data_IF_556354141731
#
_entry.id   IF_556354141731
#
_cell.length_a   1.000
_cell.length_b   1.000
_cell.length_c   1.000
_cell.angle_alpha   90.00
_cell.angle_beta   90.00
_cell.angle_gamma   90.00
#
_symmetry.space_group_name_H-M   'P 1'
#
loop_
_entity.id
_entity.type
_entity.pdbx_description
1 polymer ?
#
# COMPACT_ATOMS: atom_id res chain seq x y z
N UNK A 1 -13.85 1.34 -2.45
CA UNK A 1 -13.36 2.55 -3.05
C UNK A 1 -14.48 3.70 -2.62
N UNK A 2 -13.33 4.75 -2.56
CA UNK A 2 -14.07 5.66 -2.21
C UNK A 2 -14.27 6.87 -3.24
N UNK A 3 -15.16 7.96 -3.23
CA UNK A 3 -15.09 9.24 -3.78
C UNK A 3 -13.82 10.84 -2.78
N UNK A 4 -13.93 10.49 -1.53
CA UNK A 4 -12.76 11.22 -0.71
C UNK A 4 -12.22 10.11 0.59
N UNK A 5 -11.03 10.07 0.31
CA UNK A 5 -9.97 9.44 1.26
C UNK A 5 -9.84 9.90 2.11
N UNK A 6 -9.87 11.58 2.52
CA UNK A 6 -9.69 11.54 4.02
C UNK A 6 -10.93 11.05 4.34
N UNK A 7 -12.04 12.14 4.06
CA UNK A 7 -12.94 11.54 4.91
C UNK A 7 -13.27 10.13 5.50
N UNK A 8 -13.00 8.93 4.32
CA UNK A 8 -13.23 7.22 4.53
C UNK A 8 -11.92 7.38 5.38
N UNK A 9 -10.41 7.70 5.63
CA UNK A 9 -9.65 7.32 6.35
C UNK A 9 -10.78 8.21 7.94
N UNK A 10 -11.00 9.38 7.91
CA UNK A 10 -11.52 9.55 9.29
C UNK A 10 -12.95 8.58 9.40
N UNK A 11 -13.68 7.98 8.52
CA UNK A 11 -14.59 7.29 9.15
C UNK A 11 -13.99 6.08 9.61
N UNK A 12 -13.29 5.55 8.98
CA UNK A 12 -12.47 3.72 9.78
C UNK A 12 -12.05 4.12 10.83
N UNK A 13 -11.50 5.85 11.27
CA UNK A 13 -10.70 5.78 12.76
C UNK A 13 -12.03 6.03 13.78
N UNK A 14 -13.25 6.51 13.57
CA UNK A 14 -13.84 7.19 14.06
C UNK A 14 -15.19 5.65 14.25
N UNK A 15 -15.04 4.36 13.61
CA UNK A 15 -15.05 3.17 13.82
C UNK A 15 -14.64 2.18 14.49
N UNK A 16 -13.09 2.29 14.71
CA UNK A 16 -12.11 1.98 15.67
C UNK A 16 -12.57 2.53 16.76
N UNK A 17 -12.49 3.89 17.00
CA UNK A 17 -13.05 4.24 18.56
C UNK A 17 -14.62 3.76 19.08
N UNK A 18 -15.67 3.35 17.88
CA UNK A 18 -16.92 2.52 18.22
C UNK A 18 -16.52 1.35 19.08
N UNK A 19 -15.22 0.87 18.91
CA UNK A 19 -14.77 -1.06 19.05
C UNK A 19 -14.64 -1.95 18.19
N UNK A 20 -14.86 -1.41 16.86
CA UNK A 20 -14.94 -1.97 15.48
C UNK A 20 -13.67 -2.66 15.18
N UNK A 21 -13.13 -3.94 15.24
CA UNK A 21 -11.73 -4.40 14.60
C UNK A 21 -11.32 -4.51 13.25
N UNK A 22 -10.94 -3.30 13.38
CA UNK A 22 -10.71 -3.31 11.61
C UNK A 22 -9.00 -2.03 11.54
N UNK A 23 -8.43 -2.50 10.19
CA UNK A 23 -7.32 -1.27 9.93
C UNK A 23 -7.03 -1.13 8.58
N UNK A 24 -6.66 -0.02 8.60
CA UNK A 24 -6.46 -0.03 6.76
C UNK A 24 -5.12 -0.39 6.82
N UNK A 25 -5.16 -1.92 5.56
CA UNK A 25 -3.85 -1.72 5.31
C UNK A 25 -3.42 -1.80 4.55
N UNK A 26 -3.96 -0.80 3.38
CA UNK A 26 -3.07 -0.49 1.89
C UNK A 26 -3.73 1.48 1.38
N UNK A 27 -3.15 2.13 1.45
CA UNK A 27 -3.47 3.22 1.03
C UNK A 27 -3.07 2.75 -0.49
N UNK A 28 -3.90 2.87 -1.44
CA UNK A 28 -3.50 2.24 -3.33
C UNK A 28 -3.25 3.57 -3.78
N UNK A 29 -4.38 4.01 -4.06
CA UNK A 29 -4.61 5.89 -4.82
C UNK A 29 -5.83 6.26 -3.94
N UNK A 30 -5.51 7.17 -4.43
CA UNK A 30 -6.69 8.28 -4.53
C UNK A 30 -8.28 8.33 -3.91
N UNK A 31 -8.59 7.13 -4.46
CA UNK A 31 -9.91 6.18 -4.36
C UNK A 31 -9.85 4.77 -3.94
N UNK A 32 -9.13 4.43 -3.67
CA UNK A 32 -8.85 3.11 -3.37
C UNK A 32 -7.98 2.97 -1.34
N UNK A 33 -8.28 2.15 -0.76
CA UNK A 33 -7.14 2.00 0.25
C UNK A 33 -8.03 0.51 0.56
N UNK A 34 -7.46 -0.52 1.47
CA UNK A 34 -7.97 -1.75 1.75
C UNK A 34 -7.95 -1.97 3.46
N UNK A 35 -8.99 -2.52 3.27
CA UNK A 35 -9.17 -2.51 5.19
C UNK A 35 -9.15 -3.89 5.49
N UNK A 36 -8.42 -4.02 6.47
CA UNK A 36 -8.16 -5.88 7.12
C UNK A 36 -9.42 -5.47 8.65
N UNK A 37 -9.61 -7.04 8.42
CA UNK A 37 -10.04 -7.01 10.26
C UNK A 37 -11.03 -8.25 10.44
N UNK A 38 -11.73 -8.57 11.02
CA UNK A 38 -12.48 -9.38 11.35
C UNK A 38 -13.44 -10.17 10.54
N UNK A 39 -13.69 -11.40 10.52
CA UNK A 39 -14.73 -11.71 9.52
C UNK A 39 -16.10 -10.59 9.70
N UNK A 40 -16.62 -10.74 11.07
CA UNK A 40 -18.27 -9.89 11.43
C UNK A 40 -17.86 -8.60 11.14
N UNK A 41 -16.70 -8.38 11.46
CA UNK A 41 -16.86 -6.12 10.93
C UNK A 41 -16.71 -6.45 9.52
N UNK A 42 -15.60 -6.96 8.56
CA UNK A 42 -15.78 -6.65 7.39
C UNK A 42 -17.03 -7.35 6.45
N UNK A 43 -17.63 -8.26 7.25
CA UNK A 43 -19.51 -8.28 6.04
C UNK A 43 -20.33 -7.25 7.30
N UNK A 44 -20.10 -6.81 8.14
CA UNK A 44 -20.85 -5.46 8.85
C UNK A 44 -20.40 -4.06 7.60
N UNK A 45 -19.11 -3.99 7.48
CA UNK A 45 -18.78 -3.26 6.46
C UNK A 45 -19.34 -3.28 5.07
N UNK A 46 -19.27 -3.98 4.58
CA UNK A 46 -19.58 -4.85 3.15
C UNK A 46 -21.64 -4.31 3.21
N UNK A 47 -22.08 -4.59 3.99
CA UNK A 47 -23.46 -4.49 4.15
C UNK A 47 -23.58 -2.81 4.59
N UNK A 48 -22.88 -1.93 5.20
CA UNK A 48 -22.97 -0.70 5.47
C UNK A 48 -21.97 -0.08 4.89
N UNK A 49 -21.55 0.42 3.64
CA UNK A 49 -20.23 1.09 2.60
C UNK A 49 -20.75 2.33 3.20
N UNK A 50 -21.85 2.95 3.56
CA UNK A 50 -22.01 4.52 3.94
C UNK A 50 -21.34 4.79 5.48
N UNK A 51 -20.91 3.78 6.23
CA UNK A 51 -20.73 4.29 7.38
C UNK A 51 -18.93 4.38 7.25
N UNK A 52 -18.49 4.13 5.86
CA UNK A 52 -17.38 4.44 5.48
C UNK A 52 -17.08 5.54 4.86
N UNK A 53 -18.10 5.90 4.77
CA UNK A 53 -18.41 7.29 3.38
C UNK A 53 -17.86 6.63 2.17
N UNK A 54 -17.95 5.52 1.87
CA UNK A 54 -17.80 4.62 0.49
C UNK A 54 -18.37 4.25 -0.57
N UNK A 55 -18.31 4.76 -2.23
CA UNK A 55 -19.14 3.96 -2.96
C UNK A 55 -19.33 3.03 -2.63
N UNK A 56 -18.37 2.19 -2.76
CA UNK A 56 -18.46 0.43 -2.69
C UNK A 56 -16.95 -0.10 -1.51
N UNK A 57 -17.78 -1.42 -1.06
CA UNK A 57 -17.17 -2.17 -0.24
C UNK A 57 -17.21 -3.72 -1.19
N UNK A 58 -15.91 -3.96 -1.63
CA UNK A 58 -15.50 -5.08 -2.53
C UNK A 58 -14.82 -6.34 -1.22
N UNK A 59 -15.03 -7.19 -1.27
CA UNK A 59 -14.47 -8.64 -0.44
C UNK A 59 -13.21 -8.64 -1.40
N UNK A 60 -11.86 -9.15 -0.41
CA UNK A 60 -10.92 -9.58 -1.42
C UNK A 60 -11.18 -11.28 -0.75
N UNK A 61 -10.86 -12.38 -1.80
CA UNK A 61 -10.12 -13.58 -1.35
C UNK A 61 -8.76 -13.68 -0.99
N UNK A 62 -8.09 -13.31 -0.10
CA UNK A 62 -7.25 -13.45 0.48
C UNK A 62 -7.12 -14.25 1.85
N UNK A 63 -5.63 -14.83 2.11
CA UNK A 63 -5.62 -15.84 2.71
C UNK A 63 -5.67 -15.35 4.61
N UNK A 64 -5.45 -13.69 4.41
CA UNK A 64 -5.43 -13.18 5.99
C UNK A 64 -5.57 -11.64 5.83
N UNK A 65 -5.60 -11.12 7.21
CA UNK A 65 -5.50 -9.33 7.23
C UNK A 65 -4.09 -9.07 7.17
N UNK A 66 -3.42 -9.35 6.26
CA UNK A 66 -2.25 -9.07 5.89
C UNK A 66 -1.78 -6.97 6.15
N UNK A 67 -0.34 -7.04 6.71
CA UNK A 67 -0.02 -5.31 7.22
C UNK A 67 -1.38 -4.88 7.66
N UNK A 68 -1.44 -5.71 8.94
CA UNK A 68 -2.67 -5.36 10.13
C UNK A 68 -1.68 -6.18 11.51
N UNK A 69 -2.12 -5.59 12.75
CA UNK A 69 -1.13 -6.35 13.91
C UNK A 69 -2.26 -7.64 14.23
N UNK A 70 -3.12 -8.05 12.96
CA UNK A 70 -2.93 -9.75 13.31
C UNK A 70 -1.87 -10.74 13.14
N UNK A 71 -1.27 -10.61 12.18
CA UNK A 71 0.20 -11.11 11.70
C UNK A 71 1.09 -10.56 12.04
N UNK A 72 1.24 -10.00 13.15
CA UNK A 72 2.61 -9.33 14.01
C UNK A 72 3.21 -10.45 14.83
N UNK A 73 2.42 -11.39 14.71
CA UNK A 73 3.11 -12.64 15.10
C UNK A 73 4.32 -13.54 14.82
N UNK A 74 4.33 -12.66 12.94
CA UNK A 74 5.20 -13.49 12.42
C UNK A 74 6.49 -12.75 11.87
N UNK A 75 6.25 -11.34 12.70
CA UNK A 75 7.64 -10.35 12.54
C UNK A 75 8.84 -11.06 13.32
N UNK A 76 8.65 -12.10 14.48
CA UNK A 76 10.04 -12.45 14.86
C UNK A 76 10.73 -13.79 13.90
N UNK A 77 9.91 -14.16 12.85
CA UNK A 77 10.45 -15.09 12.24
C UNK A 77 11.20 -14.74 10.96
N UNK A 78 10.50 -13.32 10.58
CA UNK A 78 10.95 -12.62 9.68
C UNK A 78 12.35 -11.88 9.83
N UNK A 79 12.31 -11.48 10.99
CA UNK A 79 13.07 -10.71 11.79
C UNK A 79 14.76 -11.49 12.11
N UNK A 80 14.48 -13.10 12.01
CA UNK A 80 15.88 -13.76 12.17
C UNK A 80 16.31 -13.73 10.96
N UNK A 81 15.56 -13.98 9.83
CA UNK A 81 15.77 -14.12 8.07
C UNK A 81 16.26 -12.98 7.57
N UNK A 82 15.97 -11.32 8.22
CA UNK A 82 16.39 -10.41 7.51
C UNK A 82 17.81 -9.73 8.57
N UNK A 83 18.29 -10.32 9.31
CA UNK A 83 19.13 -10.15 10.30
C UNK A 83 20.43 -10.69 9.64
N UNK A 84 20.09 -11.80 9.15
CA UNK A 84 21.20 -12.94 8.39
C UNK A 84 21.71 -12.41 6.82
N UNK A 85 21.10 -11.05 6.35
CA UNK A 85 20.74 -10.70 4.78
C UNK A 85 21.89 -9.41 4.65
N UNK A 86 22.59 -9.76 4.25
CA UNK A 86 24.09 -8.36 3.98
C UNK A 86 23.03 -7.68 2.80
N UNK A 87 22.66 -6.38 3.42
CA UNK A 87 22.24 -5.04 2.69
C UNK A 87 24.17 -4.47 2.28
N UNK A 88 23.70 -3.86 0.52
CA UNK A 88 24.31 -2.80 -0.02
C UNK A 88 23.78 -1.96 -0.17
N UNK A 89 24.36 -0.64 0.18
CA UNK A 89 24.11 0.48 -0.77
C UNK A 89 23.33 0.40 -2.30
N UNK A 90 22.55 1.02 -2.46
CA UNK A 90 21.96 0.71 -4.18
C UNK A 90 22.12 2.06 -4.98
N UNK A 91 22.39 1.85 -6.37
CA UNK A 91 22.86 3.36 -7.27
C UNK A 91 21.46 4.24 -7.55
N UNK A 92 20.50 3.62 -6.79
CA UNK A 92 18.90 4.74 -6.82
C UNK A 92 18.43 4.74 -5.63
N UNK A 93 17.44 5.26 -5.28
CA UNK A 93 16.32 5.43 -4.30
C UNK A 93 15.51 4.70 -4.18
N UNK A 94 15.13 4.28 -3.28
CA UNK A 94 14.04 3.06 -3.43
C UNK A 94 13.68 3.79 -1.84
N UNK A 95 12.08 4.04 -2.66
CA UNK A 95 11.28 4.48 -1.51
C UNK A 95 10.30 3.38 -0.67
N UNK A 96 10.13 3.30 0.81
CA UNK A 96 10.24 1.72 1.47
C UNK A 96 8.36 2.16 1.16
N UNK A 97 7.32 1.35 1.47
CA UNK A 97 6.05 1.66 1.71
C UNK A 97 5.41 1.40 3.11
N UNK A 98 6.19 1.51 3.93
CA UNK A 98 6.20 1.51 5.52
C UNK A 98 5.44 2.50 5.69
N UNK A 99 6.79 3.89 5.20
CA UNK A 99 6.50 4.78 5.42
C UNK A 99 6.85 6.28 4.43
N UNK A 100 6.51 5.47 2.80
CA UNK A 100 6.73 6.32 1.79
C UNK A 100 7.64 7.37 2.19
N UNK A 101 9.07 7.03 2.46
CA UNK A 101 10.17 7.82 2.54
C UNK A 101 11.15 7.02 2.11
N UNK A 102 12.15 7.40 1.44
CA UNK A 102 13.48 6.57 0.76
C UNK A 102 14.33 6.10 1.97
N UNK A 103 14.95 4.74 1.71
CA UNK A 103 15.69 3.56 2.45
C UNK A 103 17.05 4.00 2.64
N UNK A 104 17.01 3.98 3.55
CA UNK A 104 18.75 4.19 4.52
C UNK A 104 18.85 2.63 4.88
N UNK A 105 20.31 2.73 4.36
CA UNK A 105 20.77 1.09 4.96
C UNK A 105 20.78 0.75 6.55
N UNK A 106 20.95 2.21 7.23
CA UNK A 106 21.10 1.65 8.64
C UNK A 106 19.47 1.84 9.08
N UNK A 107 18.35 1.76 8.52
CA UNK A 107 17.31 1.10 9.26
C UNK A 107 16.45 0.61 8.41
N UNK A 108 16.50 -0.14 6.98
CA UNK A 108 15.44 -0.65 5.95
C UNK A 108 15.53 -2.02 6.70
N UNK A 109 16.24 -2.62 7.38
CA UNK A 109 15.76 -4.08 8.35
C UNK A 109 14.83 -3.87 8.89
N UNK A 110 14.80 -3.25 10.09
CA UNK A 110 13.76 -2.86 10.62
C UNK A 110 12.56 -2.38 10.27
N UNK A 111 12.37 -1.47 8.91
CA UNK A 111 11.43 -1.02 7.95
C UNK A 111 10.65 -2.05 7.69
N UNK A 112 11.67 -3.17 6.95
CA UNK A 112 11.10 -4.38 6.40
C UNK A 112 10.47 -5.14 7.46
N UNK A 113 10.70 -5.86 8.75
CA UNK A 113 9.94 -6.14 9.79
C UNK A 113 9.30 -5.90 10.09
N UNK A 114 9.03 -4.12 10.37
CA UNK A 114 8.15 -3.34 10.81
C UNK A 114 6.92 -3.27 9.39
N UNK A 115 7.04 -3.19 8.66
CA UNK A 115 5.86 -3.79 7.31
C UNK A 115 5.01 -4.93 7.40
N UNK A 116 5.58 -5.82 8.04
CA UNK A 116 4.42 -7.14 8.36
C UNK A 116 3.48 -6.87 8.36
N UNK A 117 3.02 -5.91 9.84
CA UNK A 117 1.73 -5.34 10.72
C UNK A 117 1.72 -4.31 10.51
N UNK A 118 1.90 -2.95 9.45
CA UNK A 118 1.71 -2.21 9.37
C UNK A 118 1.23 -1.43 7.73
N UNK A 119 0.94 -1.02 7.13
CA UNK A 119 0.09 0.25 6.39
C UNK A 119 0.95 0.03 4.92
N UNK A 120 0.61 -0.79 3.92
CA UNK A 120 1.25 0.39 2.65
C UNK A 120 0.96 1.66 2.47
N UNK A 121 2.24 2.14 2.45
CA UNK A 121 1.42 3.14 2.31
C UNK A 121 1.80 3.81 0.79
N UNK A 122 1.47 3.36 -0.31
CA UNK A 122 1.64 3.51 -1.64
C UNK A 122 1.40 4.24 -2.15
N UNK A 123 0.20 4.90 -1.83
CA UNK A 123 -0.17 6.01 -2.44
C UNK A 123 0.78 7.46 -1.99
N UNK A 124 0.82 7.49 -1.04
CA UNK A 124 2.07 8.16 -0.01
C UNK A 124 3.58 8.12 -1.17
N UNK A 125 3.59 7.18 -1.00
CA UNK A 125 5.25 7.10 -2.39
C UNK A 125 4.94 7.73 -3.13
N UNK A 126 3.65 7.38 -4.14
CA UNK A 126 3.63 8.09 -5.48
C UNK A 126 4.04 9.50 -5.18
N UNK A 127 3.32 10.01 -4.57
CA UNK A 127 3.38 11.61 -4.14
C UNK A 127 4.46 12.14 -3.43
N UNK A 128 4.91 11.49 -2.29
CA UNK A 128 6.30 11.96 -2.28
C UNK A 128 7.65 12.07 -3.43
N UNK A 129 7.38 10.95 -4.32
CA UNK A 129 8.44 10.04 -5.76
C UNK A 129 8.07 11.37 -6.55
N UNK A 130 6.80 11.91 -6.78
CA UNK A 130 6.40 13.34 -7.82
C UNK A 130 7.28 14.23 -7.13
N UNK A 131 6.89 14.98 -5.49
CA UNK A 131 7.42 16.19 -5.24
C UNK A 131 8.60 15.90 -5.29
N UNK A 132 9.38 14.77 -4.95
CA UNK A 132 11.00 15.30 -4.15
C UNK A 132 11.65 15.21 -5.29
N UNK A 133 11.56 14.03 -6.60
CA UNK A 133 12.45 13.55 -7.41
C UNK A 133 11.56 14.23 -8.94
N UNK A 134 11.08 14.29 -9.03
CA UNK A 134 9.64 14.99 -9.96
C UNK A 134 10.12 14.46 -11.09
N UNK A 135 9.88 13.15 -11.53
CA UNK A 135 10.31 12.12 -12.71
C UNK A 135 9.66 12.93 -14.02
N UNK A 136 10.49 12.29 -14.85
CA UNK A 136 10.03 12.77 -16.38
C UNK A 136 9.06 11.65 -17.01
N UNK A 137 9.48 10.31 -16.31
CA UNK A 137 8.84 9.33 -17.03
C UNK A 137 8.37 8.18 -16.07
N UNK A 138 7.47 7.73 -15.80
CA UNK A 138 6.96 6.82 -15.02
C UNK A 138 6.95 5.36 -15.67
N UNK A 139 7.43 4.11 -15.43
CA UNK A 139 7.60 2.78 -16.15
C UNK A 139 7.13 1.73 -14.63
N UNK A 140 5.84 0.80 -15.14
CA UNK A 140 4.86 0.00 -14.43
C UNK A 140 6.36 -1.51 -15.20
N UNK A 141 7.50 -1.97 -14.27
CA UNK A 141 7.75 -3.13 -14.98
C UNK A 141 7.54 -4.85 -13.88
N UNK A 142 6.64 -5.46 -14.71
CA UNK A 142 6.58 -6.75 -14.36
C UNK A 142 4.81 -6.83 -14.69
N UNK A 143 4.43 -7.77 -14.43
CA UNK A 143 3.05 -8.86 -14.95
C UNK A 143 1.50 -7.71 -14.48
N UNK A 144 0.71 -7.81 -15.27
CA UNK A 144 -0.54 -7.01 -15.42
C UNK A 144 -0.38 -5.32 -15.55
N UNK A 145 -0.92 -4.60 -15.03
CA UNK A 145 -0.74 -3.23 -14.72
C UNK A 145 -1.31 -2.27 -13.81
N UNK A 146 -1.80 -2.73 -12.32
CA UNK A 146 -2.81 -3.03 -11.43
C UNK A 146 -2.08 -1.52 -10.80
N UNK A 147 -0.54 -1.46 -10.44
CA UNK A 147 0.10 -0.28 -9.97
C UNK A 147 0.26 0.59 -11.02
N UNK A 148 0.49 0.73 -12.46
CA UNK A 148 0.25 1.31 -13.33
C UNK A 148 -0.90 2.41 -13.02
N UNK A 149 -2.12 1.51 -12.94
CA UNK A 149 -3.48 1.87 -12.73
C UNK A 149 -3.50 3.20 -11.60
N UNK A 150 -2.89 2.60 -10.25
CA UNK A 150 -2.83 3.36 -9.32
C UNK A 150 -2.26 4.71 -9.67
N UNK A 151 -1.06 4.57 -9.57
CA UNK A 151 -0.05 5.59 -10.42
C UNK A 151 -0.74 6.95 -11.26
N UNK A 152 -1.39 6.33 -12.23
CA UNK A 152 -2.06 7.29 -13.21
C UNK A 152 -3.24 7.69 -12.45
N UNK A 153 -4.00 7.29 -11.18
CA UNK A 153 -4.74 8.03 -10.42
C UNK A 153 -4.53 8.79 -9.37
N UNK A 154 -3.39 8.78 -9.12
CA UNK A 154 -2.76 9.70 -7.77
C UNK A 154 -1.90 10.72 -8.28
N UNK A 155 -1.36 10.59 -9.71
CA UNK A 155 -1.04 11.80 -10.26
C UNK A 155 -1.78 11.88 -12.09
N UNK A 156 -2.81 12.41 -12.32
CA UNK A 156 -3.90 12.19 -13.15
C UNK A 156 -2.45 12.92 -14.33
N UNK A 157 -1.46 13.55 -14.17
CA UNK A 157 -0.71 14.62 -15.44
C UNK A 157 0.22 13.43 -16.27
N UNK A 158 0.19 12.61 -15.40
CA UNK A 158 1.66 11.85 -15.80
C UNK A 158 0.99 11.06 -16.46
N UNK A 159 1.78 10.14 -17.24
CA UNK A 159 1.91 9.11 -18.53
C UNK A 159 2.68 7.64 -17.65
N UNK A 160 2.30 6.80 -17.72
CA UNK A 160 2.90 5.23 -17.16
C UNK A 160 2.62 4.19 -18.17
N UNK A 161 3.86 3.88 -18.99
CA UNK A 161 4.74 2.62 -19.53
C UNK A 161 4.37 1.41 -19.21
N UNK A 162 3.76 0.60 -19.37
CA UNK A 162 3.81 -0.56 -18.75
C UNK A 162 4.79 -1.87 -20.05
N UNK A 163 5.85 -2.09 -19.18
CA UNK A 163 6.74 -3.14 -19.24
C UNK A 163 6.25 -4.60 -18.95
N UNK A 164 5.50 -5.13 -19.60
CA UNK A 164 4.98 -6.37 -19.17
C UNK A 164 5.55 -7.75 -19.90
N UNK A 165 5.99 -7.17 -20.92
CA UNK A 165 6.30 -8.39 -21.64
C UNK A 165 7.68 -8.17 -22.57
N UNK A 166 8.68 -8.85 -22.97
CA UNK A 166 9.69 -8.59 -24.01
C UNK A 166 9.35 -7.39 -25.30
N UNK A 167 8.58 -7.91 -25.69
CA UNK A 167 7.84 -6.92 -26.77
C UNK A 167 7.67 -5.37 -26.27
N UNK A 168 7.14 -5.37 -25.33
CA UNK A 168 7.00 -4.12 -24.37
C UNK A 168 8.12 -3.36 -24.26
N UNK A 169 8.93 -4.01 -23.85
CA UNK A 169 10.72 -3.49 -23.45
C UNK A 169 11.35 -3.06 -24.55
N UNK A 170 10.79 -3.25 -25.99
CA UNK A 170 11.38 -3.19 -27.18
C UNK A 170 10.80 -1.22 -27.39
N UNK A 171 9.95 -1.18 -26.87
CA UNK A 171 8.42 0.37 -27.25
C UNK A 171 9.11 1.32 -26.08
N UNK A 172 10.25 1.14 -25.34
CA UNK A 172 10.79 2.25 -24.31
C UNK A 172 11.81 2.76 -24.70
#
# INVERSE_FOLDING_TARGET
LTSNLESTIKAVADLIEQGIDINISNYNDASQIVIGGSHEDINYLKSNPKDLDAKRVIPLDVAGAFHSPVVSSAKKEVEKVIEQIELKDGQFSVYMNIDANIAELSTIKERLVNQIDNSVMFYNQILNIEKFEQPESWYHIGPGNVTAGMVKKSISSKSVKVVNSLDSLNDI
#
